data_IF_172126438987
#
_entry.id   IF_172126438987
#
_cell.length_a   1.000
_cell.length_b   1.000
_cell.length_c   1.000
_cell.angle_alpha   90.00
_cell.angle_beta   90.00
_cell.angle_gamma   90.00
#
_symmetry.space_group_name_H-M   'P 1'
#
loop_
_entity.id
_entity.type
_entity.pdbx_description
1 polymer ?
#
# COMPACT_ATOMS: atom_id res chain seq x y z
N UNK A 1 -23.68 19.77 3.36
CA UNK A 1 -23.57 18.44 3.92
C UNK A 1 -22.17 18.68 4.67
N UNK A 2 -22.46 18.63 5.74
CA UNK A 2 -20.31 18.99 6.85
C UNK A 2 -19.72 18.14 6.50
N UNK A 3 -18.85 18.49 5.53
CA UNK A 3 -17.09 17.85 5.83
C UNK A 3 -16.92 18.03 7.23
N UNK A 4 -17.07 16.77 8.24
CA UNK A 4 -16.38 16.79 9.15
C UNK A 4 -14.66 16.16 9.43
N UNK A 5 -14.19 17.73 9.52
CA UNK A 5 -13.05 17.37 10.02
C UNK A 5 -11.50 16.25 9.78
N UNK A 6 -10.25 16.87 9.05
CA UNK A 6 -9.57 17.17 9.06
C UNK A 6 -8.91 16.81 10.30
N UNK A 7 -8.53 15.73 10.87
CA UNK A 7 -8.46 15.84 12.76
C UNK A 7 -6.94 15.83 12.03
N UNK A 8 -6.08 17.48 12.87
CA UNK A 8 -4.73 17.42 13.00
C UNK A 8 -4.44 16.37 14.42
N UNK A 9 -3.91 15.66 14.05
CA UNK A 9 -2.73 15.29 15.13
C UNK A 9 -1.56 15.50 15.10
N UNK A 10 -0.71 16.17 15.78
CA UNK A 10 0.49 15.97 16.13
C UNK A 10 1.19 14.45 16.71
N UNK A 11 1.67 13.56 15.67
CA UNK A 11 2.50 11.93 15.71
C UNK A 11 1.40 11.48 16.55
N UNK A 12 2.04 10.15 16.35
CA UNK A 12 2.59 9.10 14.90
C UNK A 12 2.10 8.49 14.00
N UNK A 13 2.84 8.10 12.91
CA UNK A 13 2.60 8.05 11.52
C UNK A 13 1.51 7.15 11.18
N UNK A 14 0.83 6.32 11.57
CA UNK A 14 -0.05 5.72 11.34
C UNK A 14 -1.24 5.46 12.31
N UNK A 15 -2.07 6.13 12.48
CA UNK A 15 -2.70 6.45 13.60
C UNK A 15 -4.26 6.55 12.90
N UNK A 16 -5.79 5.79 13.41
CA UNK A 16 -7.12 6.36 12.78
C UNK A 16 -7.77 6.10 14.53
N UNK A 17 -8.34 7.10 13.89
CA UNK A 17 -9.55 7.47 14.81
C UNK A 17 -11.01 6.91 15.20
N UNK A 18 -11.94 6.35 16.15
CA UNK A 18 -12.55 5.61 15.96
C UNK A 18 -13.86 6.54 15.85
N UNK A 19 -14.60 6.30 15.36
CA UNK A 19 -15.77 7.08 15.21
C UNK A 19 -16.90 6.48 15.96
N UNK A 20 -17.76 7.00 16.38
CA UNK A 20 -19.12 6.43 16.46
C UNK A 20 -19.02 5.00 16.94
N UNK A 21 -18.46 5.08 17.95
CA UNK A 21 -17.98 3.74 18.48
C UNK A 21 -17.63 2.11 17.83
N UNK A 22 -17.78 2.30 16.16
CA UNK A 22 -17.47 1.38 15.04
C UNK A 22 -16.15 1.21 15.08
N UNK A 23 -15.42 0.10 15.60
CA UNK A 23 -14.45 -0.26 15.95
C UNK A 23 -14.17 -0.71 14.38
N UNK A 24 -14.65 -2.08 14.37
CA UNK A 24 -14.56 -2.86 12.84
C UNK A 24 -14.41 -2.08 11.30
N UNK A 25 -14.82 -0.49 11.48
CA UNK A 25 -14.68 0.43 10.64
C UNK A 25 -13.33 0.88 10.67
N UNK A 26 -12.90 0.72 11.55
CA UNK A 26 -11.61 1.97 11.90
C UNK A 26 -10.52 0.59 11.90
N UNK A 27 -10.62 -0.81 12.27
CA UNK A 27 -9.60 -1.73 11.86
C UNK A 27 -9.34 -1.64 9.94
N UNK A 28 -10.41 -1.83 9.88
CA UNK A 28 -10.43 -1.69 8.24
C UNK A 28 -9.99 -0.53 7.49
N UNK A 29 -9.89 0.32 8.21
CA UNK A 29 -9.45 1.43 7.60
C UNK A 29 -7.38 1.76 7.94
N UNK A 30 -7.35 1.02 9.49
CA UNK A 30 -6.22 1.03 9.89
C UNK A 30 -4.96 0.03 8.76
N UNK A 31 -5.49 -0.99 8.56
CA UNK A 31 -5.42 -1.75 7.96
C UNK A 31 -5.08 -1.44 6.41
N UNK A 32 -5.81 -0.51 5.75
CA UNK A 32 -5.69 -0.08 4.58
C UNK A 32 -4.72 1.03 4.81
N UNK A 33 -4.77 1.56 5.64
CA UNK A 33 -3.50 2.69 5.52
C UNK A 33 -1.88 1.95 6.09
N UNK A 34 -2.08 0.93 6.77
CA UNK A 34 -0.65 0.49 6.81
C UNK A 34 -0.21 -0.66 5.31
N UNK A 35 -0.63 -0.82 4.73
CA UNK A 35 -0.26 -1.21 2.94
C UNK A 35 -0.32 -0.38 2.32
N UNK A 36 -1.41 0.50 2.71
CA UNK A 36 -1.04 1.70 1.43
C UNK A 36 0.10 2.72 1.48
N UNK A 37 0.17 2.36 3.01
CA UNK A 37 2.01 3.29 3.30
C UNK A 37 3.51 2.00 2.68
N UNK A 38 3.17 0.42 2.54
CA UNK A 38 3.92 -0.36 2.37
C UNK A 38 5.09 -1.04 2.95
N UNK A 39 4.48 -0.41 4.29
CA UNK A 39 5.83 -0.76 5.65
C UNK A 39 5.66 -2.19 5.60
N UNK A 40 4.99 -2.89 5.51
CA UNK A 40 4.93 -4.64 6.20
C UNK A 40 5.91 -4.91 4.98
N UNK A 41 6.04 -4.78 3.61
CA UNK A 41 7.06 -5.02 2.26
C UNK A 41 8.23 -4.25 2.65
N UNK A 42 8.07 -3.21 3.18
CA UNK A 42 9.30 -2.42 3.38
C UNK A 42 10.40 -3.32 4.83
N UNK A 43 9.83 -3.71 5.67
CA UNK A 43 10.13 -4.53 7.18
C UNK A 43 10.70 -5.84 6.26
N UNK A 44 9.82 -6.32 5.65
CA UNK A 44 10.40 -7.56 4.92
C UNK A 44 11.96 -7.10 3.96
N UNK A 45 11.44 -6.55 3.46
CA UNK A 45 13.23 -6.68 2.60
C UNK A 45 13.96 -6.02 3.41
N UNK A 46 13.56 -5.48 4.76
CA UNK A 46 15.41 -4.91 5.50
C UNK A 46 14.94 -5.72 6.45
N UNK A 47 14.35 -7.11 6.67
CA UNK A 47 15.12 -8.33 7.53
C UNK A 47 16.35 -9.24 6.95
N UNK A 48 16.85 -8.90 5.62
CA UNK A 48 17.96 -9.53 5.35
C UNK A 48 18.98 -9.25 4.01
N UNK A 49 20.11 -9.23 4.03
CA UNK A 49 20.65 -8.57 2.99
C UNK A 49 20.29 -9.61 1.91
N UNK A 50 20.14 -8.48 0.97
CA UNK A 50 19.37 -8.85 -0.60
C UNK A 50 20.57 -8.35 -1.39
N UNK A 51 21.49 -9.27 -2.19
CA UNK A 51 22.32 -8.59 -3.58
C UNK A 51 21.77 -7.89 -4.46
N UNK A 52 22.28 -6.48 -4.69
CA UNK A 52 21.48 -5.58 -5.83
C UNK A 52 21.37 -6.10 -7.06
N UNK A 53 22.37 -7.66 -7.24
CA UNK A 53 21.58 -7.86 -8.50
C UNK A 53 20.27 -8.68 -8.28
N UNK A 54 19.83 -9.04 -7.13
CA UNK A 54 18.68 -9.78 -6.92
C UNK A 54 17.41 -9.47 -7.07
N UNK A 55 17.49 -8.07 -6.38
CA UNK A 55 16.75 -6.78 -6.29
C UNK A 55 16.09 -6.41 -7.51
N UNK A 56 17.54 -5.90 -8.68
CA UNK A 56 17.36 -5.47 -9.78
C UNK A 56 16.34 -6.47 -11.08
N UNK A 57 16.68 -7.61 -10.57
CA UNK A 57 15.97 -8.50 -11.25
C UNK A 57 14.92 -8.94 -10.82
N UNK A 58 14.26 -9.17 -9.23
CA UNK A 58 13.09 -8.80 -9.28
C UNK A 58 11.94 -7.85 -10.24
N UNK A 59 12.66 -6.61 -9.96
CA UNK A 59 11.95 -4.99 -10.37
C UNK A 59 11.75 -5.56 -11.63
N UNK A 60 13.14 -6.29 -12.94
CA UNK A 60 12.84 -6.44 -14.29
C UNK A 60 10.97 -7.15 -14.35
N UNK A 61 11.42 -8.46 -13.94
CA UNK A 61 10.31 -9.29 -13.43
C UNK A 61 8.99 -8.63 -13.64
N UNK A 62 8.90 -8.26 -12.48
CA UNK A 62 7.58 -7.57 -12.00
C UNK A 62 6.99 -6.48 -13.40
N UNK A 63 7.84 -5.81 -14.04
CA UNK A 63 7.72 -4.42 -14.94
C UNK A 63 7.38 -5.48 -16.35
N UNK A 64 7.89 -6.85 -16.67
CA UNK A 64 7.31 -7.49 -17.63
C UNK A 64 6.06 -8.21 -17.06
N UNK A 65 5.68 -8.06 -16.33
CA UNK A 65 4.45 -8.47 -15.91
C UNK A 65 3.14 -8.07 -16.17
N UNK A 66 3.73 -6.53 -15.47
CA UNK A 66 2.72 -5.65 -15.90
C UNK A 66 2.69 -5.35 -17.29
N UNK A 67 3.63 -5.25 -17.68
CA UNK A 67 3.64 -4.86 -19.43
C UNK A 67 2.22 -5.84 -20.17
N UNK A 68 2.69 -7.26 -20.05
CA UNK A 68 1.95 -8.57 -20.33
C UNK A 68 0.45 -8.26 -20.42
N UNK A 69 0.24 -7.74 -18.75
CA UNK A 69 -1.10 -7.13 -18.51
C UNK A 69 -1.89 -6.09 -19.01
N UNK A 70 -0.79 -4.83 -19.20
CA UNK A 70 -1.31 -4.25 -19.77
C UNK A 70 -1.61 -4.23 -21.27
N UNK A 71 -1.13 -4.63 -21.83
CA UNK A 71 -0.56 -5.13 -23.46
C UNK A 71 -2.14 -6.05 -23.61
N UNK A 72 -2.36 -7.21 -22.73
CA UNK A 72 -3.90 -7.49 -22.88
C UNK A 72 -5.10 -6.52 -22.86
N UNK A 73 -4.96 -5.83 -21.47
CA UNK A 73 -5.96 -5.37 -21.37
C UNK A 73 -6.38 -4.14 -22.55
N UNK A 74 -5.28 -3.75 -23.15
CA UNK A 74 -5.54 -2.61 -24.41
C UNK A 74 -5.84 -3.47 -25.87
N UNK A 75 -5.06 -4.57 -25.44
CA UNK A 75 -5.49 -5.62 -27.18
C UNK A 75 -6.76 -5.83 -26.94
N UNK A 76 -7.58 -6.02 -26.23
CA UNK A 76 -9.39 -6.81 -25.99
C UNK A 76 -10.13 -5.50 -26.02
N UNK A 77 -9.99 -4.54 -25.62
CA UNK A 77 -10.13 -2.92 -25.96
C UNK A 77 -10.71 -2.37 -27.54
N UNK A 78 -9.73 -3.10 -28.58
CA UNK A 78 -10.35 -2.78 -29.88
C UNK A 78 -11.22 -3.78 -30.71
#
# INVERSE_FOLDING_TARGET
MSNQSKSSLPGPWIGVKVMDGNINNALKLLKKKVKDAGLVEELQDRQAFEKPSISRRKILKLAKFNQKIWDRDNTCKQ
#
